data_IF_916684931951
#
_entry.id   IF_916684931951
#
_cell.length_a   1.000
_cell.length_b   1.000
_cell.length_c   1.000
_cell.angle_alpha   90.00
_cell.angle_beta   90.00
_cell.angle_gamma   90.00
#
_symmetry.space_group_name_H-M   'P 1'
#
loop_
_entity.id
_entity.type
_entity.pdbx_description
1 polymer ?
#
# COMPACT_ATOMS: atom_id res chain seq x y z
N UNK A 1 3.96 -28.33 -23.22
CA UNK A 1 4.08 -27.32 -23.63
C UNK A 1 5.77 -26.87 -23.87
N UNK A 2 6.18 -26.37 -25.22
CA UNK A 2 7.23 -26.19 -25.38
C UNK A 2 7.96 -25.21 -25.06
N UNK A 3 7.36 -24.38 -24.55
CA UNK A 3 7.81 -23.30 -23.16
C UNK A 3 8.26 -23.43 -21.48
N UNK A 4 7.35 -24.54 -21.44
CA UNK A 4 7.69 -25.40 -19.88
C UNK A 4 9.29 -26.04 -20.16
N UNK A 5 9.15 -26.50 -20.83
CA UNK A 5 10.49 -27.64 -21.19
C UNK A 5 11.99 -26.01 -21.59
N UNK A 6 11.72 -25.56 -21.80
CA UNK A 6 13.01 -24.30 -21.75
C UNK A 6 12.94 -23.48 -20.45
N UNK A 7 12.04 -22.95 -20.06
CA UNK A 7 11.70 -21.87 -18.62
C UNK A 7 12.81 -23.22 -17.74
N UNK A 8 13.66 -22.11 -17.08
CA UNK A 8 14.32 -22.30 -15.95
C UNK A 8 13.38 -22.46 -14.30
N UNK A 9 12.68 -21.28 -14.41
CA UNK A 9 11.49 -21.43 -13.32
C UNK A 9 10.15 -21.33 -14.06
N UNK A 10 8.98 -21.47 -13.57
CA UNK A 10 7.72 -20.79 -14.02
C UNK A 10 7.24 -20.31 -12.73
N UNK A 11 6.64 -18.96 -12.81
CA UNK A 11 5.75 -18.40 -11.27
C UNK A 11 4.10 -18.27 -11.97
N UNK A 12 3.21 -17.74 -11.25
CA UNK A 12 1.87 -17.37 -11.55
C UNK A 12 2.23 -15.95 -11.90
N UNK A 13 0.93 -15.43 -12.24
CA UNK A 13 1.37 -14.36 -12.80
C UNK A 13 -0.02 -13.32 -12.14
N UNK A 14 -0.45 -13.81 -10.83
CA UNK A 14 -1.78 -13.46 -10.56
C UNK A 14 -1.42 -11.88 -9.39
N UNK A 15 -2.15 -11.02 -9.64
CA UNK A 15 -2.10 -9.74 -9.13
C UNK A 15 -3.17 -9.50 -8.40
N UNK A 16 -3.18 -9.29 -6.93
CA UNK A 16 -4.63 -9.07 -6.03
C UNK A 16 -4.31 -7.78 -6.05
N UNK A 17 -5.85 -7.43 -6.51
CA UNK A 17 -6.49 -5.98 -6.56
C UNK A 17 -6.98 -5.97 -5.10
N UNK A 18 -6.92 -4.86 -4.72
CA UNK A 18 -7.25 -4.43 -3.36
C UNK A 18 -7.89 -2.85 -3.67
N UNK A 19 -9.11 -2.82 -3.58
CA UNK A 19 -10.30 -2.07 -3.77
C UNK A 19 -9.93 -1.29 -5.28
N UNK A 20 -9.72 -1.04 -6.20
CA UNK A 20 -9.33 -1.24 -7.37
C UNK A 20 -8.53 -0.69 -8.02
N UNK A 21 -7.25 -0.94 -7.19
CA UNK A 21 -5.46 -0.94 -7.19
C UNK A 21 -5.06 -2.57 -7.08
N UNK A 22 -3.99 -2.04 -7.67
CA UNK A 22 -2.78 -3.33 -7.53
C UNK A 22 -1.77 -2.41 -6.66
N UNK A 23 -1.75 -3.26 -5.86
CA UNK A 23 -0.55 -2.69 -4.82
C UNK A 23 0.27 -3.78 -3.86
N UNK A 24 -0.15 -5.11 -3.94
CA UNK A 24 0.26 -5.94 -3.15
C UNK A 24 0.61 -7.04 -3.41
N UNK A 25 1.94 -8.14 -3.16
CA UNK A 25 2.71 -8.89 -3.88
C UNK A 25 1.60 -10.38 -3.43
N UNK A 26 1.54 -11.12 -4.71
CA UNK A 26 0.63 -12.59 -4.41
C UNK A 26 1.51 -13.32 -3.94
N UNK A 27 0.70 -13.33 -2.61
CA UNK A 27 1.54 -14.00 -1.01
C UNK A 27 0.42 -15.61 -0.84
N UNK A 28 -0.98 -15.10 -1.62
CA UNK A 28 -1.17 -16.34 -1.30
C UNK A 28 -1.19 -17.60 -2.59
N UNK A 29 -0.84 -18.95 -1.66
CA UNK A 29 -0.75 -19.82 -3.04
C UNK A 29 -1.85 -20.88 -2.55
N UNK A 30 -2.90 -20.95 -3.48
CA UNK A 30 -3.27 -22.33 -3.31
C UNK A 30 -3.19 -23.39 -2.97
N UNK A 31 -4.10 -24.28 -2.44
CA UNK A 31 -3.47 -25.63 -2.15
C UNK A 31 -3.44 -26.23 -3.43
N UNK A 32 -3.31 -26.31 -4.50
CA UNK A 32 -3.31 -26.95 -5.84
C UNK A 32 -1.85 -26.60 -6.09
N UNK A 33 -1.56 -25.47 -5.53
CA UNK A 33 0.11 -24.82 -6.03
C UNK A 33 0.71 -24.16 -5.33
N UNK A 34 0.58 -24.77 -4.21
CA UNK A 34 2.02 -24.04 -3.10
C UNK A 34 3.01 -23.92 -3.66
N UNK A 35 3.73 -25.20 -3.90
CA UNK A 35 5.13 -25.11 -4.56
C UNK A 35 5.28 -23.92 -5.87
N UNK A 36 4.32 -23.38 -6.25
CA UNK A 36 4.69 -22.44 -7.06
C UNK A 36 4.63 -20.78 -6.49
N UNK A 37 5.97 -20.07 -7.27
CA UNK A 37 5.98 -19.02 -6.57
C UNK A 37 5.44 -17.89 -7.64
N UNK A 38 5.26 -16.86 -7.56
CA UNK A 38 4.79 -15.60 -8.16
C UNK A 38 6.10 -15.49 -9.65
N UNK A 39 5.41 -14.95 -10.28
CA UNK A 39 6.34 -14.26 -11.69
C UNK A 39 7.14 -13.68 -11.00
N UNK A 40 7.15 -12.41 -10.60
CA UNK A 40 8.57 -11.54 -9.28
C UNK A 40 9.01 -12.31 -8.78
N UNK A 41 8.83 -13.19 -7.79
CA UNK A 41 9.66 -14.61 -6.92
C UNK A 41 10.47 -15.10 -8.38
N UNK A 42 9.72 -15.70 -9.19
CA UNK A 42 10.65 -16.56 -10.27
C UNK A 42 12.05 -15.56 -11.16
N UNK A 43 11.39 -14.63 -11.50
CA UNK A 43 12.15 -13.70 -11.82
C UNK A 43 13.18 -13.01 -10.87
N UNK A 44 13.25 -13.05 -9.65
CA UNK A 44 14.15 -12.75 -8.37
C UNK A 44 15.11 -13.69 -7.62
N UNK A 45 14.78 -15.13 -8.46
CA UNK A 45 15.43 -15.89 -8.12
C UNK A 45 15.03 -16.95 -6.60
N UNK A 46 13.89 -16.14 -6.77
CA UNK A 46 13.53 -16.98 -4.89
C UNK A 46 12.58 -18.44 -5.24
N UNK A 47 12.49 -19.04 -4.28
CA UNK A 47 11.59 -20.51 -4.14
C UNK A 47 10.68 -19.97 -2.94
N UNK A 48 9.87 -21.11 -2.85
CA UNK A 48 8.79 -20.98 -1.90
C UNK A 48 9.10 -20.89 -0.74
N UNK A 49 10.32 -21.40 -0.06
CA UNK A 49 10.18 -21.58 1.19
C UNK A 49 11.53 -20.64 1.56
N UNK A 50 11.76 -19.78 0.72
CA UNK A 50 12.86 -18.44 1.16
C UNK A 50 12.67 -18.05 2.18
N UNK A 51 13.44 -17.75 3.25
CA UNK A 51 13.36 -17.01 4.33
C UNK A 51 12.87 -15.33 3.96
N UNK A 52 12.07 -14.89 4.86
CA UNK A 52 11.71 -13.21 4.96
C UNK A 52 10.98 -12.95 3.30
N UNK A 53 10.09 -13.92 3.11
CA UNK A 53 8.80 -13.05 2.06
C UNK A 53 8.25 -11.68 2.23
N UNK A 54 7.73 -10.89 1.16
CA UNK A 54 6.74 -9.85 1.96
C UNK A 54 6.05 -10.67 2.54
N UNK A 55 5.22 -10.25 3.37
CA UNK A 55 3.85 -10.20 4.37
C UNK A 55 2.64 -9.53 3.36
N UNK A 56 1.99 -10.62 3.96
CA UNK A 56 0.63 -10.38 2.78
C UNK A 56 -0.26 -9.03 3.12
N UNK A 57 0.47 -8.25 3.99
CA UNK A 57 0.02 -7.04 3.92
C UNK A 57 1.03 -5.92 3.54
N UNK A 58 2.09 -6.61 3.28
CA UNK A 58 3.48 -5.58 2.25
C UNK A 58 2.76 -5.06 1.18
N UNK A 59 3.41 -4.05 0.99
CA UNK A 59 3.26 -3.44 -0.70
C UNK A 59 4.27 -3.22 -1.73
N UNK A 60 3.63 -3.43 -2.55
CA UNK A 60 4.45 -2.73 -3.53
C UNK A 60 5.25 -1.10 -3.32
N UNK A 61 6.35 -0.92 -3.69
CA UNK A 61 7.06 -0.19 -3.77
C UNK A 61 7.24 0.36 -5.29
N UNK A 62 6.09 1.12 -5.67
CA UNK A 62 6.17 1.89 -6.98
C UNK A 62 7.01 3.06 -7.05
N UNK A 63 8.03 2.71 -8.16
CA UNK A 63 9.14 4.06 -8.24
C UNK A 63 8.70 5.20 -8.86
N UNK A 64 7.31 4.68 -9.52
CA UNK A 64 6.77 6.20 -10.35
C UNK A 64 5.33 5.94 -10.98
N UNK A 65 4.79 6.82 -11.56
CA UNK A 65 3.64 5.88 -12.73
C UNK A 65 4.04 4.92 -14.03
N UNK A 66 2.67 4.81 -14.66
CA UNK A 66 3.19 4.29 -15.54
C UNK A 66 3.97 4.69 -16.59
N UNK A 67 5.11 3.14 -17.04
CA UNK A 67 5.90 3.23 -17.43
C UNK A 67 7.76 4.20 -16.91
N UNK A 68 7.36 4.32 -15.75
CA UNK A 68 8.36 4.68 -14.98
C UNK A 68 9.53 3.32 -15.29
N UNK A 69 9.19 2.19 -15.70
CA UNK A 69 10.42 1.15 -15.76
C UNK A 69 10.24 1.23 -17.57
N UNK A 70 11.57 1.45 -17.78
CA UNK A 70 11.91 1.26 -19.55
C UNK A 70 11.03 0.33 -20.26
N UNK A 71 10.62 1.08 -21.16
CA UNK A 71 9.20 -0.17 -21.97
C UNK A 71 10.21 0.00 -23.74
N UNK A 72 9.97 -1.23 -23.59
CA UNK A 72 10.43 -1.59 -25.56
C UNK A 72 9.53 -1.89 -26.31
N UNK A 73 9.53 -1.28 -27.46
CA UNK A 73 8.59 -2.03 -28.67
C UNK A 73 9.18 -3.77 -28.71
N UNK A 74 8.30 -4.87 -28.93
CA UNK A 74 8.61 -6.06 -29.26
C UNK A 74 8.75 -5.64 -30.55
N UNK A 75 8.15 -5.56 -31.56
CA UNK A 75 8.09 -5.07 -33.01
C UNK A 75 9.29 -4.83 -33.56
N UNK A 76 9.91 -3.30 -32.40
CA UNK A 76 11.37 -2.39 -33.17
C UNK A 76 12.43 -3.11 -32.41
N UNK A 77 12.12 -4.07 -31.07
CA UNK A 77 13.48 -5.01 -30.69
C UNK A 77 14.07 -5.45 -31.94
N UNK A 78 12.86 -6.81 -32.61
CA UNK A 78 13.04 -7.33 -33.55
C UNK A 78 13.56 -7.37 -34.95
N UNK A 79 12.89 -6.01 -35.49
CA UNK A 79 13.05 -5.44 -36.73
C UNK A 79 13.78 -4.79 -37.13
N UNK A 80 14.28 -3.83 -35.84
CA UNK A 80 15.47 -2.67 -35.80
C UNK A 80 16.64 -3.20 -34.59
N UNK A 81 17.13 -4.57 -34.64
CA UNK A 81 18.62 -5.03 -34.24
C UNK A 81 19.99 -3.80 -34.21
N UNK A 82 19.91 -2.97 -35.27
CA UNK A 82 20.35 -2.05 -35.24
C UNK A 82 20.38 -0.47 -34.26
N UNK A 83 19.17 -0.40 -34.19
CA UNK A 83 18.50 0.77 -33.18
C UNK A 83 18.72 1.00 -31.93
N UNK A 84 19.15 0.01 -31.42
CA UNK A 84 19.08 -0.09 -30.01
C UNK A 84 20.38 0.05 -29.75
N UNK A 85 20.97 0.70 -28.51
CA UNK A 85 22.14 0.68 -28.29
C UNK A 85 22.81 -0.37 -27.85
N UNK A 86 24.41 -0.86 -27.91
CA UNK A 86 24.33 -1.93 -27.76
C UNK A 86 24.38 -2.57 -25.93
N UNK A 87 24.14 -3.29 -25.65
CA UNK A 87 24.20 -3.73 -24.56
C UNK A 87 23.02 -3.13 -23.57
N UNK A 88 21.52 -2.96 -24.25
CA UNK A 88 20.69 -2.31 -23.84
C UNK A 88 19.75 -3.66 -22.58
N UNK A 89 20.68 -4.45 -22.87
CA UNK A 89 19.59 -5.62 -22.12
C UNK A 89 20.03 -6.50 -21.49
N UNK A 90 21.95 -6.43 -21.13
CA UNK A 90 23.20 -7.18 -20.80
C UNK A 90 22.84 -6.67 -19.37
N UNK A 91 22.66 -8.10 -18.80
CA UNK A 91 23.01 -8.01 -17.48
C UNK A 91 21.57 -7.90 -16.69
N UNK A 92 20.64 -7.59 -17.38
CA UNK A 92 19.00 -7.30 -17.10
C UNK A 92 17.74 -8.38 -16.95
N UNK A 93 16.96 -8.34 -16.21
CA UNK A 93 15.82 -9.37 -16.07
C UNK A 93 14.74 -8.25 -17.07
N UNK A 94 14.58 -9.34 -18.39
CA UNK A 94 13.43 -8.39 -19.04
C UNK A 94 12.45 -8.93 -19.28
N UNK A 95 10.94 -8.56 -18.93
CA UNK A 95 9.96 -8.65 -18.76
C UNK A 95 9.20 -8.52 -20.11
N UNK A 96 8.43 -9.38 -21.01
CA UNK A 96 7.85 -9.84 -22.07
C UNK A 96 6.45 -9.65 -21.89
N UNK A 97 5.88 -9.28 -22.47
CA UNK A 97 4.32 -8.98 -21.90
C UNK A 97 3.66 -8.57 -23.00
N UNK A 98 2.40 -8.41 -22.90
CA UNK A 98 1.37 -7.41 -23.73
C UNK A 98 0.96 -6.25 -23.57
N UNK A 99 0.93 -5.66 -24.29
CA UNK A 99 0.70 -3.64 -24.10
C UNK A 99 -0.39 -3.55 -25.07
N UNK A 100 -1.39 -3.57 -24.99
CA UNK A 100 -2.46 -3.13 -26.00
C UNK A 100 -3.29 -1.77 -24.99
N UNK A 101 -3.19 -0.40 -25.95
CA UNK A 101 -3.95 0.75 -25.35
C UNK A 101 -5.37 0.74 -25.74
N UNK A 102 -5.51 0.03 -27.12
CA UNK A 102 -6.35 0.26 -27.40
C UNK A 102 -7.67 -1.05 -27.29
N UNK A 103 -7.51 -2.23 -26.28
CA UNK A 103 -8.24 -3.16 -26.35
C UNK A 103 -9.35 -3.20 -25.85
N UNK A 104 -10.56 -3.16 -26.35
CA UNK A 104 -11.66 -3.89 -26.19
C UNK A 104 -11.75 -5.06 -26.28
N UNK A 105 -12.46 -5.65 -24.76
CA UNK A 105 -12.11 -6.92 -24.73
C UNK A 105 -11.36 -7.69 -23.54
N UNK A 106 -10.94 -8.86 -23.92
CA UNK A 106 -10.07 -9.43 -22.62
C UNK A 106 -8.68 -8.73 -22.19
N UNK A 107 -8.44 -8.25 -23.41
CA UNK A 107 -6.90 -7.52 -23.25
C UNK A 107 -6.81 -6.26 -22.53
N UNK A 108 -8.19 -5.56 -22.21
CA UNK A 108 -8.55 -4.30 -20.99
C UNK A 108 -8.21 -5.30 -19.57
N UNK A 109 -8.42 -6.19 -19.55
CA UNK A 109 -7.62 -7.76 -18.38
C UNK A 109 -6.48 -7.19 -17.93
N UNK A 110 -5.34 -6.96 -18.69
CA UNK A 110 -4.06 -6.89 -18.16
C UNK A 110 -3.51 -5.08 -17.64
N UNK A 111 -4.55 -4.17 -17.88
CA UNK A 111 -4.54 -2.92 -17.64
C UNK A 111 -5.33 -3.21 -15.97
N UNK A 112 -3.98 -2.33 -14.70
CA UNK A 112 -5.04 -1.81 -13.75
C UNK A 112 -4.44 -0.52 -13.66
N UNK A 113 -5.14 -0.38 -11.94
CA UNK A 113 -4.61 0.90 -11.82
C UNK A 113 -3.58 0.79 -10.33
N UNK A 114 -2.57 1.95 -10.67
CA UNK A 114 -1.55 1.65 -9.62
C UNK A 114 -2.15 2.64 -8.57
N UNK A 115 -1.17 2.56 -7.24
CA UNK A 115 -1.43 4.13 -5.96
C UNK A 115 -1.34 5.30 -6.71
N UNK A 116 -0.54 5.43 -8.02
CA UNK A 116 -0.86 7.12 -8.44
C UNK A 116 -1.96 7.79 -9.08
N UNK A 117 -3.00 6.45 -9.66
CA UNK A 117 -3.77 6.72 -10.19
C UNK A 117 -4.06 7.55 -11.34
N UNK A 118 -2.99 8.50 -11.93
CA UNK A 118 -2.74 9.02 -13.12
C UNK A 118 -3.11 8.38 -14.73
N UNK A 119 -2.10 7.14 -14.68
CA UNK A 119 -2.96 6.75 -15.98
C UNK A 119 -2.67 5.06 -15.67
N UNK A 120 -3.53 4.11 -16.79
CA UNK A 120 -3.41 2.20 -16.24
C UNK A 120 -1.82 1.90 -16.72
N UNK A 121 -1.53 0.82 -15.42
CA UNK A 121 -0.61 0.04 -15.54
C UNK A 121 -0.51 -0.63 -15.91
N UNK A 122 0.28 -1.76 -16.89
CA UNK A 122 0.13 -2.72 -17.21
C UNK A 122 0.72 -4.31 -16.58
N UNK A 123 0.73 -5.26 -16.50
CA UNK A 123 0.61 -6.39 -15.34
C UNK A 123 2.29 -6.76 -15.57
N UNK A 124 2.82 -6.25 -16.67
CA UNK A 124 4.21 -6.52 -17.33
C UNK A 124 4.94 -5.69 -16.12
N UNK A 125 4.57 -4.55 -16.11
CA UNK A 125 4.90 -3.35 -15.82
C UNK A 125 5.45 -3.50 -14.03
N UNK A 126 3.66 -3.73 -13.54
CA UNK A 126 3.49 -4.28 -11.93
C UNK A 126 4.47 -5.73 -11.97
N UNK A 127 4.56 -6.48 -12.34
CA UNK A 127 5.61 -7.93 -12.03
C UNK A 127 7.00 -7.62 -12.08
N UNK A 128 7.44 -6.67 -13.11
CA UNK A 128 8.83 -6.13 -13.12
C UNK A 128 9.08 -4.80 -12.10
N UNK A 129 8.48 -4.22 -11.88
CA UNK A 129 8.40 -3.59 -10.48
C UNK A 129 8.43 -4.42 -9.31
N UNK A 130 7.34 -5.08 -8.68
CA UNK A 130 7.50 -6.26 -7.59
C UNK A 130 8.75 -6.98 -7.62
N UNK A 131 9.59 -7.50 -8.78
CA UNK A 131 10.24 -8.59 -9.11
C UNK A 131 12.08 -7.22 -8.56
N UNK A 132 12.24 -6.33 -8.92
CA UNK A 132 12.94 -5.41 -8.80
C UNK A 132 12.84 -4.85 -7.12
N UNK A 133 11.62 -4.81 -6.53
CA UNK A 133 11.46 -5.00 -4.68
C UNK A 133 11.79 -5.72 -4.14
N UNK A 134 11.95 -7.00 -4.89
CA UNK A 134 12.28 -8.20 -4.19
C UNK A 134 13.94 -8.50 -4.51
N UNK A 135 14.39 -8.24 -5.41
CA UNK A 135 15.87 -8.01 -5.47
C UNK A 135 16.75 -6.70 -4.71
N UNK A 136 16.06 -5.91 -4.74
CA UNK A 136 16.79 -4.75 -3.87
C UNK A 136 16.12 -4.83 -1.92
N UNK A 137 15.27 -5.50 -2.02
CA UNK A 137 14.21 -5.72 -0.70
C UNK A 137 13.81 -4.32 -0.45
N UNK A 138 13.43 -3.79 -0.84
CA UNK A 138 12.78 -1.90 -0.71
C UNK A 138 11.33 -1.87 -0.98
N UNK A 139 10.70 -3.46 -0.87
CA UNK A 139 9.21 -2.87 -0.98
C UNK A 139 8.50 -2.20 0.49
N UNK A 140 7.43 -2.13 0.70
CA UNK A 140 7.24 -1.23 1.90
C UNK A 140 6.47 -2.10 2.76
N UNK A 141 7.17 -2.40 3.74
CA UNK A 141 6.82 -3.21 4.83
C UNK A 141 5.64 -3.25 5.87
N UNK A 142 4.73 -3.69 5.80
CA UNK A 142 3.36 -3.17 6.88
C UNK A 142 3.72 -4.33 7.86
N UNK A 143 3.91 -4.14 9.21
CA UNK A 143 3.56 -4.14 10.21
C UNK A 143 2.36 -4.83 10.32
N UNK A 144 2.43 -6.78 9.96
CA UNK A 144 1.48 -7.20 10.58
C UNK A 144 1.32 -7.58 11.99
N UNK A 145 2.52 -6.98 12.74
CA UNK A 145 2.08 -7.42 14.08
C UNK A 145 1.10 -7.09 14.79
N UNK A 146 0.64 -7.87 15.44
CA UNK A 146 -0.88 -7.93 16.08
C UNK A 146 -0.15 -6.88 17.19
N UNK A 147 0.40 -6.82 18.02
CA UNK A 147 1.86 -5.68 18.60
C UNK A 147 1.08 -4.01 18.23
N UNK A 148 1.40 -3.62 17.02
CA UNK A 148 1.52 -2.85 16.17
C UNK A 148 -0.20 -2.67 16.40
N UNK A 149 -0.97 -2.91 16.14
CA UNK A 149 -2.75 -2.45 16.18
C UNK A 149 -3.26 -2.85 17.05
N UNK A 150 -2.46 -3.57 18.32
CA UNK A 150 -2.90 -3.27 19.99
C UNK A 150 -2.53 -2.19 20.19
N UNK A 151 -1.21 -1.54 20.06
CA UNK A 151 -0.62 -0.25 20.19
C UNK A 151 -1.04 0.91 19.52
N UNK A 152 -1.54 1.03 18.56
CA UNK A 152 -2.43 2.11 18.20
C UNK A 152 -4.00 1.74 18.44
N UNK A 153 -4.47 0.57 18.96
CA UNK A 153 -5.55 0.50 20.07
C UNK A 153 -5.80 1.02 21.05
N UNK A 154 -4.49 0.35 22.12
CA UNK A 154 -4.74 0.94 23.15
C UNK A 154 -3.90 2.84 23.36
N UNK A 155 -3.34 3.11 22.64
CA UNK A 155 -2.98 4.68 22.43
C UNK A 155 -4.41 5.13 22.00
N UNK A 156 -5.00 4.53 21.04
CA UNK A 156 -6.59 5.24 21.04
C UNK A 156 -7.39 5.51 22.51
N UNK A 157 -7.39 4.40 22.71
CA UNK A 157 -7.67 4.58 24.17
C UNK A 157 -7.63 5.38 25.19
N UNK A 158 -6.18 6.15 25.24
CA UNK A 158 -5.69 6.50 26.31
C UNK A 158 -6.00 7.80 25.79
N UNK A 159 -5.88 8.72 24.64
CA UNK A 159 -6.31 9.70 23.89
C UNK A 159 -7.58 9.91 24.53
N UNK A 160 -8.23 9.13 24.00
CA UNK A 160 -9.90 9.57 24.46
C UNK A 160 -10.05 9.64 25.46
N UNK A 161 -9.40 8.87 26.96
CA UNK A 161 -9.79 9.16 28.20
C UNK A 161 -9.37 10.63 28.39
N UNK A 162 -8.30 10.91 27.92
CA UNK A 162 -7.63 11.98 27.86
C UNK A 162 -8.07 13.40 27.87
N UNK A 163 -8.79 13.32 26.51
CA UNK A 163 -9.64 14.26 25.93
C UNK A 163 -11.28 14.35 26.38
N UNK A 164 -11.52 13.39 27.23
CA UNK A 164 -12.53 13.78 28.17
C UNK A 164 -12.41 13.46 29.41
N UNK A 165 -11.45 14.11 30.00
CA UNK A 165 -11.03 14.09 31.30
C UNK A 165 -10.49 15.96 31.40
N UNK A 166 -10.10 16.29 30.36
CA UNK A 166 -10.10 17.59 30.56
C UNK A 166 -10.87 18.87 29.82
N UNK A 167 -10.09 19.89 30.26
CA UNK A 167 -11.05 21.45 30.00
C UNK A 167 -11.19 21.38 28.41
N UNK A 168 -12.59 21.85 27.45
CA UNK A 168 -12.15 22.13 26.34
C UNK A 168 -11.21 22.62 25.77
N UNK A 169 -10.62 23.81 25.94
CA UNK A 169 -9.87 24.61 25.79
C UNK A 169 -8.23 23.80 25.83
N UNK A 170 -8.25 23.01 26.72
CA UNK A 170 -6.55 22.51 26.76
C UNK A 170 -6.78 21.21 25.90
N UNK A 171 -8.24 20.50 25.49
CA UNK A 171 -8.24 18.81 24.60
C UNK A 171 -7.64 19.10 23.76
N UNK A 172 -7.76 20.57 22.86
CA UNK A 172 -6.92 20.59 21.53
C UNK A 172 -5.57 21.15 21.37
N UNK A 173 -5.04 20.63 22.27
CA UNK A 173 -3.31 20.13 22.04
C UNK A 173 -3.34 18.63 22.14
N UNK A 174 -4.74 17.96 22.58
CA UNK A 174 -4.56 16.28 22.78
C UNK A 174 -4.80 16.13 21.67
N UNK A 175 -5.57 16.93 20.33
CA UNK A 175 -5.64 16.21 19.34
C UNK A 175 -4.82 16.84 18.45
N UNK A 176 -4.15 17.87 18.67
CA UNK A 176 -3.16 18.51 17.16
C UNK A 176 -1.89 18.09 17.29
N UNK A 177 -1.29 17.48 18.39
CA UNK A 177 0.02 16.93 19.18
C UNK A 177 0.22 15.36 18.56
N UNK A 178 -0.59 14.34 19.37
CA UNK A 178 -0.79 13.23 18.81
C UNK A 178 -1.20 13.11 17.41
N UNK A 179 -1.80 13.88 16.62
CA UNK A 179 -2.19 14.23 14.79
C UNK A 179 -0.91 14.47 13.89
N UNK A 180 -0.61 15.45 14.73
CA UNK A 180 0.83 15.86 13.58
C UNK A 180 2.12 15.07 13.98
N UNK A 181 2.22 14.63 15.02
CA UNK A 181 3.24 13.45 15.78
C UNK A 181 3.09 12.40 14.97
N UNK A 182 1.53 11.95 14.98
CA UNK A 182 1.35 10.64 13.85
C UNK A 182 2.17 10.62 12.44
N UNK A 183 1.32 12.11 12.01
CA UNK A 183 1.79 11.96 11.02
C UNK A 183 2.76 12.58 10.11
N UNK A 184 3.65 13.29 10.95
CA UNK A 184 5.05 12.82 10.87
C UNK A 184 5.77 12.11 10.59
N UNK A 185 5.84 11.13 11.83
CA UNK A 185 5.72 10.00 11.81
C UNK A 185 5.67 8.83 11.26
N UNK A 186 4.43 8.89 10.83
CA UNK A 186 3.91 7.80 9.32
C UNK A 186 4.75 8.34 7.84
N UNK A 187 4.85 9.83 8.04
CA UNK A 187 5.72 9.86 6.61
C UNK A 187 7.26 9.17 6.41
N UNK A 188 7.63 9.88 7.97
CA UNK A 188 9.05 9.24 7.48
C UNK A 188 9.04 7.42 7.89
N UNK A 189 8.51 7.06 8.43
CA UNK A 189 8.51 5.61 8.43
C UNK A 189 8.20 5.20 6.91
N UNK A 190 7.36 6.11 6.67
CA UNK A 190 6.94 5.36 4.92
C UNK A 190 8.28 5.76 3.89
N UNK A 191 8.72 6.78 3.95
CA UNK A 191 9.87 7.04 3.38
C UNK A 191 11.58 5.98 3.50
N UNK A 192 11.31 5.07 4.81
CA UNK A 192 12.59 4.24 5.05
C UNK A 192 11.34 3.14 4.57
N UNK A 193 10.80 2.62 4.06
CA UNK A 193 9.94 1.38 3.22
C UNK A 193 9.41 1.00 4.81
N UNK A 194 8.43 1.41 5.75
CA UNK A 194 7.25 1.07 6.59
C UNK A 194 5.98 1.60 6.55
N UNK A 195 4.86 0.99 6.64
CA UNK A 195 3.50 1.41 6.90
C UNK A 195 3.64 1.70 7.95
N UNK A 196 3.21 2.65 8.78
CA UNK A 196 2.58 3.18 10.09
C UNK A 196 0.87 3.06 10.05
N UNK A 197 0.31 1.82 10.47
CA UNK A 197 -1.19 2.30 10.67
C UNK A 197 -2.07 2.95 11.47
N UNK A 198 -2.83 4.01 11.42
CA UNK A 198 -3.41 4.56 12.37
C UNK A 198 -3.72 5.81 11.75
N UNK A 199 -4.14 6.06 10.26
CA UNK A 199 -4.86 7.02 9.69
C UNK A 199 -6.11 7.39 10.16
N UNK A 200 -7.46 6.47 10.03
CA UNK A 200 -8.38 6.12 10.66
C UNK A 200 -8.60 6.95 12.29
N UNK A 201 -8.05 6.16 13.31
CA UNK A 201 -7.57 6.64 14.72
C UNK A 201 -7.27 8.39 14.42
N UNK A 202 -6.30 8.54 14.05
CA UNK A 202 -5.41 10.09 14.06
C UNK A 202 -6.19 11.07 13.43
N UNK A 203 -6.70 10.68 12.03
CA UNK A 203 -7.60 11.68 11.02
C UNK A 203 -9.07 11.47 11.40
N UNK A 204 -9.24 10.67 12.07
CA UNK A 204 -10.97 10.85 11.99
C UNK A 204 -11.80 10.78 13.65
N UNK A 205 -10.87 9.66 14.13
CA UNK A 205 -11.84 9.26 14.82
C UNK A 205 -11.28 10.18 16.30
N UNK A 206 -10.32 10.63 16.48
CA UNK A 206 -9.81 11.78 17.28
C UNK A 206 -9.98 13.14 17.00
N UNK A 207 -10.51 13.45 15.89
CA UNK A 207 -11.00 14.81 15.48
C UNK A 207 -12.77 14.71 16.27
N UNK A 208 -12.95 13.92 15.89
CA UNK A 208 -14.43 13.16 15.76
C UNK A 208 -15.11 12.93 17.24
N UNK A 209 -14.26 12.35 18.30
CA UNK A 209 -14.37 12.81 19.54
C UNK A 209 -14.04 13.83 20.18
N UNK A 210 -13.06 14.48 19.58
CA UNK A 210 -13.01 16.14 20.49
C UNK A 210 -14.15 16.94 20.17
N UNK A 211 -14.64 16.94 18.33
CA UNK A 211 -16.02 17.46 18.40
C UNK A 211 -17.32 16.52 19.38
N UNK A 212 -17.39 15.79 19.30
CA UNK A 212 -18.35 15.54 20.68
C UNK A 212 -18.32 15.75 21.92
N UNK A 213 -16.79 15.89 22.72
CA UNK A 213 -16.85 16.21 23.88
C UNK A 213 -17.20 17.79 23.69
N UNK A 214 -16.54 18.77 22.99
CA UNK A 214 -17.19 20.36 23.08
C UNK A 214 -18.82 20.02 22.88
N UNK A 215 -19.24 19.50 22.00
CA UNK A 215 -20.77 19.64 22.27
C UNK A 215 -21.60 19.44 23.17
N UNK A 216 -20.94 17.65 23.87
CA UNK A 216 -21.20 17.50 25.35
C UNK A 216 -21.14 18.17 26.11
N UNK A 217 -20.12 19.04 26.29
CA UNK A 217 -19.93 20.04 27.36
C UNK A 217 -20.71 21.26 27.51
N UNK A 218 -20.72 21.43 25.94
CA UNK A 218 -21.74 22.85 25.61
C UNK A 218 -23.64 22.50 26.23
N UNK A 219 -23.86 21.37 25.73
CA UNK A 219 -25.02 20.94 26.18
C UNK A 219 -25.47 21.22 27.58
N UNK A 220 -24.35 20.47 28.59
CA UNK A 220 -24.40 20.35 29.99
C UNK A 220 -24.58 21.43 30.58
N UNK A 221 -23.67 22.80 29.78
CA UNK A 221 -23.02 23.98 30.11
C UNK A 221 -24.54 24.82 29.94
N UNK A 222 -25.21 24.64 28.89
CA UNK A 222 -26.59 25.36 28.67
C UNK A 222 -27.75 24.47 29.67
N UNK A 223 -28.02 23.56 30.02
CA UNK A 223 -28.54 23.01 30.67
C UNK A 223 -28.79 22.78 31.75
N UNK A 224 -27.54 23.34 32.09
CA UNK A 224 -27.57 23.53 33.96
C UNK A 224 -27.67 25.12 33.97
N UNK A 225 -27.51 25.78 33.10
CA UNK A 225 -27.57 27.74 33.09
C UNK A 225 -29.10 27.55 33.20
N UNK A 226 -30.17 26.81 32.15
CA UNK A 226 -31.44 26.89 32.00
C UNK A 226 -32.17 26.16 33.53
N UNK A 227 -31.73 25.00 34.25
CA UNK A 227 -32.26 24.70 35.33
C UNK A 227 -32.08 26.24 36.41
N UNK A 228 -30.62 26.98 36.80
CA UNK A 228 -30.49 27.22 37.51
C UNK A 228 -31.48 28.92 37.00
N UNK A 229 -31.75 29.08 36.32
CA UNK A 229 -32.53 30.52 35.94
C UNK A 229 -33.84 30.00 36.27
N UNK A 230 -35.07 28.54 35.79
CA UNK A 230 -35.78 28.12 36.53
C UNK A 230 -36.11 28.08 38.02
N UNK A 231 -34.96 28.14 38.53
CA UNK A 231 -34.64 28.10 40.02
C UNK A 231 -35.45 29.63 41.00
N UNK A 232 -35.13 29.99 40.12
CA UNK A 232 -35.01 32.04 40.76
C UNK A 232 -36.29 32.88 40.04
N UNK A 233 -37.22 32.05 39.64
CA UNK A 233 -38.47 32.50 39.04
C UNK A 233 -39.64 31.90 39.93
#
# INVERSE_FOLDING_TARGET
>A
DPFLAQAERVGTVSLPEDNGVIRRFSTERPQQYQNVVSLAEAAAGMDANQPNPPGQYDYINYYGPARTIPTYSYDSVVQSGNSLAPNTFKDKIVFVGLMLKSASGPAQKESFLSPFQSERIYGTEIHATAAANLLSGDWIKRSNSTTGLVATFVSGLVLLFLIFSIRPSRAILFVAVPCGGWAIASYHYFCNGHFLPGATLFLVFIPLAFVAHTLYQQFIRDFSLMLYRRSQL
#
